data_IF_822592941896
#
_entry.id   IF_822592941896
#
_cell.length_a   1.000
_cell.length_b   1.000
_cell.length_c   1.000
_cell.angle_alpha   90.00
_cell.angle_beta   90.00
_cell.angle_gamma   90.00
#
_symmetry.space_group_name_H-M   'P 1'
#
loop_
_entity.id
_entity.type
_entity.pdbx_description
1 polymer ?
#
# COMPACT_ATOMS: atom_id res chain seq x y z
N UNK A 1 5.94 3.60 22.75
CA UNK A 1 4.84 2.08 22.13
C UNK A 1 5.67 0.86 22.52
N UNK A 2 5.38 0.29 23.42
CA UNK A 2 5.94 -1.27 23.23
C UNK A 2 5.31 -2.30 22.23
N UNK A 3 6.38 -2.54 21.48
CA UNK A 3 6.12 -3.48 20.19
C UNK A 3 6.38 -5.07 20.50
N UNK A 4 6.29 -5.87 20.59
CA UNK A 4 6.39 -7.21 21.56
C UNK A 4 6.77 -8.32 20.24
N UNK A 5 6.70 -8.07 19.18
CA UNK A 5 6.38 -9.07 17.74
C UNK A 5 6.75 -8.02 16.91
N UNK A 6 8.28 -8.33 15.50
CA UNK A 6 8.66 -7.60 14.97
C UNK A 6 9.03 -9.06 13.74
N UNK A 7 8.75 -8.76 12.70
CA UNK A 7 9.09 -9.61 11.12
C UNK A 7 9.85 -8.55 10.23
N UNK A 8 10.88 -9.20 9.49
CA UNK A 8 11.36 -7.85 8.37
C UNK A 8 10.85 -8.76 7.06
N UNK A 9 10.70 -7.65 6.08
CA UNK A 9 10.10 -7.85 4.60
C UNK A 9 10.98 -7.26 3.74
N UNK A 10 11.66 -8.39 3.04
CA UNK A 10 12.40 -7.44 1.93
C UNK A 10 11.56 -7.17 0.82
N UNK A 11 11.46 -6.50 0.33
CA UNK A 11 10.35 -6.07 -1.15
C UNK A 11 11.86 -5.79 -2.28
N UNK A 12 11.69 -6.70 -3.28
CA UNK A 12 13.12 -6.63 -4.16
C UNK A 12 12.42 -5.38 -4.73
N UNK A 13 13.53 -4.31 -5.29
CA UNK A 13 13.80 -3.21 -6.07
C UNK A 13 14.55 -3.16 -6.83
N UNK A 14 14.69 -2.22 -8.00
CA UNK A 14 15.89 -2.30 -9.30
C UNK A 14 17.38 -2.15 -8.60
N UNK A 15 18.04 -2.82 -9.15
CA UNK A 15 19.92 -2.81 -8.94
C UNK A 15 20.22 -1.40 -9.27
N UNK A 16 20.90 -1.00 -7.81
CA UNK A 16 21.57 0.16 -7.99
C UNK A 16 22.98 0.12 -8.07
N UNK A 17 24.06 -0.35 -9.25
CA UNK A 17 25.40 -0.61 -9.06
C UNK A 17 26.04 0.29 -8.39
N UNK A 18 26.92 -0.98 -7.67
CA UNK A 18 28.02 -0.20 -6.82
C UNK A 18 29.23 -0.02 -7.62
N UNK A 19 30.68 0.30 -7.15
CA UNK A 19 31.98 0.66 -7.74
C UNK A 19 32.50 -0.27 -7.19
N UNK A 20 32.69 -0.40 -5.88
CA UNK A 20 33.55 -0.83 -4.16
C UNK A 20 32.56 -1.66 -3.80
N UNK A 21 31.27 -2.34 -3.90
CA UNK A 21 30.56 -3.05 -3.30
C UNK A 21 28.92 -3.40 -3.68
N UNK A 22 28.28 -4.61 -3.34
CA UNK A 22 27.21 -5.22 -4.35
C UNK A 22 25.99 -3.92 -4.02
N UNK A 23 25.46 -3.82 -5.16
CA UNK A 23 24.48 -3.27 -5.15
C UNK A 23 23.13 -3.51 -4.56
N UNK A 24 22.51 -2.70 -3.95
CA UNK A 24 21.20 -2.62 -3.21
C UNK A 24 20.49 -2.98 -4.31
N UNK A 25 19.35 -3.99 -3.71
CA UNK A 25 18.08 -4.54 -4.59
C UNK A 25 17.19 -4.93 -3.93
N UNK A 26 16.84 -4.31 -2.46
CA UNK A 26 15.72 -4.36 -1.87
C UNK A 26 15.35 -3.31 -1.24
N UNK A 27 14.16 -2.61 -0.46
CA UNK A 27 13.79 -1.99 0.62
C UNK A 27 13.35 -2.83 1.79
N UNK A 28 13.84 -2.08 2.78
CA UNK A 28 12.89 -3.33 4.26
C UNK A 28 12.06 -2.75 4.31
N UNK A 29 10.43 -3.34 5.00
CA UNK A 29 9.49 -3.20 5.52
C UNK A 29 9.65 -3.45 6.95
N UNK A 30 9.21 -3.20 7.97
CA UNK A 30 9.29 -4.05 9.29
C UNK A 30 7.75 -4.04 9.38
N UNK A 31 7.31 -5.04 10.13
CA UNK A 31 6.13 -5.79 10.56
C UNK A 31 5.98 -5.34 11.48
N UNK A 32 5.53 -5.07 12.73
CA UNK A 32 5.87 -4.68 14.08
C UNK A 32 3.75 -4.93 14.65
N UNK A 33 3.74 -5.37 15.71
CA UNK A 33 2.86 -5.65 16.37
C UNK A 33 2.45 -5.58 17.69
N UNK A 34 1.65 -4.88 18.17
CA UNK A 34 1.33 -4.32 19.74
C UNK A 34 0.57 -5.67 20.06
N UNK A 35 1.34 -6.53 21.40
CA UNK A 35 1.23 -8.05 22.16
C UNK A 35 1.76 -8.74 21.26
N UNK A 36 1.51 -10.06 22.17
CA UNK A 36 2.15 -10.90 21.55
C UNK A 36 2.04 -12.00 20.20
N UNK A 37 0.91 -11.43 19.67
CA UNK A 37 0.32 -11.79 18.33
C UNK A 37 0.05 -10.72 17.82
N UNK A 38 -0.22 -10.97 16.30
CA UNK A 38 -1.19 -9.70 15.49
C UNK A 38 -2.93 -9.79 16.03
N UNK A 39 -3.93 -8.80 16.39
CA UNK A 39 -5.14 -9.01 16.29
C UNK A 39 -5.77 -9.44 15.14
N UNK A 40 -5.51 -9.21 13.98
CA UNK A 40 -5.43 -9.79 12.49
C UNK A 40 -4.61 -10.25 11.70
N UNK A 41 -4.16 -11.13 11.11
CA UNK A 41 -3.30 -11.61 10.13
C UNK A 41 -3.99 -12.94 9.20
N UNK A 42 -4.12 -12.11 8.05
CA UNK A 42 -4.39 -12.77 6.68
C UNK A 42 -4.03 -13.30 6.56
N UNK A 43 -4.01 -14.93 5.87
CA UNK A 43 -2.35 -15.22 5.58
C UNK A 43 -3.38 -15.51 4.14
N UNK A 44 -2.39 -14.75 3.15
CA UNK A 44 -2.79 -14.29 1.68
C UNK A 44 -2.27 -15.58 0.94
N UNK A 45 -2.51 -16.08 0.30
CA UNK A 45 -2.11 -17.07 -0.79
C UNK A 45 -1.64 -16.01 -2.41
N UNK A 46 -0.66 -16.46 -2.85
CA UNK A 46 -0.88 -15.94 -4.23
C UNK A 46 0.25 -17.21 -5.21
N UNK A 47 0.28 -17.19 -6.55
CA UNK A 47 0.44 -17.96 -7.58
C UNK A 47 1.71 -17.36 -8.52
N UNK A 48 2.84 -17.45 -7.68
CA UNK A 48 3.71 -16.85 -8.73
C UNK A 48 4.26 -18.05 -9.49
N UNK A 49 4.78 -17.29 -10.75
CA UNK A 49 4.72 -18.13 -11.81
C UNK A 49 6.36 -19.51 -11.18
N UNK A 50 6.05 -20.40 -12.05
CA UNK A 50 6.95 -21.86 -11.25
C UNK A 50 8.68 -21.67 -11.98
N UNK A 51 9.05 -21.83 -10.66
CA UNK A 51 10.74 -21.59 -10.50
C UNK A 51 11.26 -22.98 -11.69
N UNK A 52 12.94 -22.34 -12.30
CA UNK A 52 13.48 -23.66 -13.16
C UNK A 52 13.66 -24.82 -12.33
N UNK A 53 13.65 -24.77 -11.12
CA UNK A 53 13.76 -25.57 -10.28
C UNK A 53 12.60 -26.53 -9.48
N UNK A 54 11.39 -26.17 -10.23
CA UNK A 54 9.98 -26.79 -9.92
C UNK A 54 9.70 -27.60 -11.06
N UNK A 55 8.92 -28.62 -10.99
CA UNK A 55 8.36 -29.62 -11.69
C UNK A 55 7.06 -29.48 -11.64
N UNK A 56 6.36 -29.02 -11.21
CA UNK A 56 5.23 -29.19 -10.67
C UNK A 56 4.29 -27.80 -10.49
N UNK A 57 2.82 -27.35 -11.29
CA UNK A 57 2.74 -26.08 -10.69
C UNK A 57 1.69 -26.92 -9.40
N UNK A 58 1.77 -25.29 -8.46
CA UNK A 58 1.07 -25.68 -7.09
C UNK A 58 -1.04 -25.33 -7.50
N UNK A 59 -0.91 -26.45 -6.77
CA UNK A 59 -2.87 -26.80 -7.16
C UNK A 59 -3.61 -25.41 -6.18
N UNK A 60 -2.99 -24.91 -5.24
CA UNK A 60 -3.23 -24.31 -4.39
C UNK A 60 -2.30 -22.67 -3.99
N UNK A 61 -1.07 -22.82 -5.16
CA UNK A 61 -0.63 -21.53 -4.82
C UNK A 61 0.34 -21.66 -3.46
N UNK A 62 0.78 -20.51 -3.01
CA UNK A 62 1.62 -20.69 -1.74
C UNK A 62 1.29 -19.75 -0.96
N UNK A 63 1.55 -19.68 0.26
CA UNK A 63 1.47 -18.76 1.26
C UNK A 63 2.98 -17.07 0.30
N UNK A 64 2.14 -16.12 0.83
CA UNK A 64 3.16 -14.74 0.84
C UNK A 64 3.76 -14.90 1.67
N UNK A 65 5.10 -14.99 1.76
CA UNK A 65 6.56 -15.08 2.24
C UNK A 65 7.21 -13.29 2.95
N UNK A 66 8.17 -13.59 3.42
CA UNK A 66 8.94 -12.10 3.73
C UNK A 66 9.73 -11.60 2.73
N UNK A 67 9.70 -12.40 1.55
CA UNK A 67 10.59 -11.61 0.39
C UNK A 67 9.00 -11.40 -1.32
N UNK A 68 9.25 -10.20 -1.33
CA UNK A 68 8.29 -9.65 -2.40
C UNK A 68 8.67 -9.29 -3.09
N UNK A 69 9.00 -10.12 -4.80
CA UNK A 69 9.75 -9.93 -5.79
C UNK A 69 8.79 -9.56 -7.34
N UNK A 70 6.97 -9.57 -6.53
CA UNK A 70 6.20 -9.77 -7.41
C UNK A 70 5.46 -8.56 -7.47
N UNK A 71 6.14 -7.34 -6.87
CA UNK A 71 5.66 -6.35 -6.57
C UNK A 71 6.53 -5.17 -7.45
N UNK A 72 5.92 -4.67 -8.36
CA UNK A 72 6.50 -3.87 -9.21
C UNK A 72 6.86 -2.52 -8.95
N UNK A 73 8.57 -1.74 -9.03
CA UNK A 73 8.90 -0.26 -8.98
C UNK A 73 8.02 0.46 -9.57
N UNK A 74 7.82 1.85 -9.03
CA UNK A 74 7.32 2.88 -9.83
C UNK A 74 8.73 3.84 -10.19
N UNK A 75 9.47 2.94 -11.46
CA UNK A 75 10.44 3.71 -11.66
C UNK A 75 10.20 4.66 -12.55
N UNK A 76 11.72 4.93 -13.16
CA UNK A 76 11.47 6.64 -14.15
C UNK A 76 11.54 6.21 -15.43
N UNK A 77 11.13 7.16 -16.05
CA UNK A 77 11.09 6.92 -17.70
C UNK A 77 10.21 5.89 -18.35
N UNK A 78 9.91 5.73 -19.41
CA UNK A 78 9.13 4.97 -20.16
C UNK A 78 8.46 3.79 -19.23
N UNK A 79 9.22 3.32 -18.45
CA UNK A 79 8.53 2.21 -17.82
C UNK A 79 8.11 2.42 -16.53
N UNK A 80 7.80 3.91 -16.44
CA UNK A 80 7.00 4.35 -14.59
C UNK A 80 5.32 3.67 -14.69
N UNK A 81 4.78 3.67 -16.15
CA UNK A 81 3.52 3.55 -16.18
C UNK A 81 2.93 4.61 -16.00
N UNK A 82 1.21 4.64 -16.01
CA UNK A 82 0.65 5.90 -15.63
C UNK A 82 0.14 5.71 -14.10
N UNK A 83 0.22 4.78 -13.75
CA UNK A 83 0.24 4.78 -11.63
C UNK A 83 1.04 6.05 -10.73
N UNK A 84 2.41 6.47 -11.48
CA UNK A 84 2.87 7.96 -10.67
C UNK A 84 1.66 9.19 -11.32
N UNK A 85 2.02 9.89 -10.13
CA UNK A 85 1.14 11.12 -10.38
C UNK A 85 2.43 12.17 -11.18
N UNK A 86 2.37 12.63 -11.57
CA UNK A 86 2.99 14.15 -12.58
C UNK A 86 2.56 15.14 -12.80
N UNK A 87 3.73 16.13 -12.38
CA UNK A 87 3.41 17.27 -12.77
C UNK A 87 3.41 17.94 -14.46
N UNK A 88 2.61 19.28 -14.43
CA UNK A 88 1.92 19.30 -15.85
C UNK A 88 3.10 19.16 -17.08
N UNK A 89 4.58 19.31 -16.58
CA UNK A 89 5.97 19.04 -17.11
C UNK A 89 6.41 18.17 -17.17
N UNK A 90 5.41 16.92 -17.29
CA UNK A 90 5.61 15.29 -17.09
C UNK A 90 6.63 14.47 -16.01
N UNK A 91 7.02 15.85 -15.36
CA UNK A 91 7.97 14.86 -14.19
C UNK A 91 7.19 13.97 -13.21
N UNK A 92 7.32 13.13 -12.53
CA UNK A 92 6.59 12.56 -11.31
C UNK A 92 6.57 13.75 -10.17
N UNK A 93 5.46 13.46 -9.84
CA UNK A 93 5.49 14.72 -8.40
C UNK A 93 6.35 14.01 -7.29
N UNK A 94 6.13 12.57 -6.91
CA UNK A 94 6.54 12.13 -5.78
C UNK A 94 7.83 10.56 -6.21
N UNK A 95 8.95 10.48 -5.94
CA UNK A 95 10.22 10.12 -6.42
C UNK A 95 9.63 8.66 -5.66
N UNK A 96 9.53 8.89 -4.58
CA UNK A 96 9.12 7.09 -4.21
C UNK A 96 7.57 7.29 -3.47
N UNK A 97 6.45 7.46 -4.46
CA UNK A 97 5.27 7.44 -4.66
C UNK A 97 5.02 5.64 -4.47
N UNK A 98 4.68 4.88 -3.11
CA UNK A 98 4.79 3.77 -2.77
C UNK A 98 3.26 3.04 -4.15
N UNK A 99 4.05 1.63 -4.70
CA UNK A 99 3.03 1.43 -5.25
C UNK A 99 1.55 0.76 -4.90
N UNK A 100 0.40 0.56 -5.51
CA UNK A 100 -0.93 0.44 -5.32
C UNK A 100 -0.60 -0.76 -4.83
N UNK A 101 -0.17 -1.94 -5.68
CA UNK A 101 0.22 -3.07 -5.47
C UNK A 101 1.15 -3.35 -3.69
N UNK A 102 1.83 -2.58 -3.48
CA UNK A 102 2.67 -2.80 -2.32
C UNK A 102 1.57 -2.84 -0.90
N UNK A 103 1.04 -1.55 -1.17
CA UNK A 103 -0.58 -0.94 0.26
C UNK A 103 -1.39 -1.88 0.18
N UNK A 104 -1.63 -2.32 -0.88
CA UNK A 104 -2.83 -3.50 -0.86
C UNK A 104 -2.35 -4.51 -0.39
N UNK A 105 -1.19 -4.99 -0.31
CA UNK A 105 -0.76 -6.33 0.18
C UNK A 105 -0.43 -5.70 1.62
N UNK A 106 -0.08 -5.17 2.10
CA UNK A 106 -0.16 -4.38 3.45
C UNK A 106 -1.32 -4.77 4.26
N UNK A 107 -2.15 -4.02 4.02
CA UNK A 107 -3.37 -3.67 4.36
C UNK A 107 -4.41 -4.78 4.17
N UNK A 108 -4.48 -5.35 3.27
CA UNK A 108 -5.30 -6.63 2.95
C UNK A 108 -4.60 -7.88 4.38
N UNK A 109 -3.09 -7.72 4.42
CA UNK A 109 -2.92 -9.02 5.28
C UNK A 109 -2.98 -8.77 6.58
N UNK A 110 -3.18 -7.41 7.18
CA UNK A 110 -3.24 -6.86 8.23
C UNK A 110 -4.70 -6.18 9.02
N UNK A 111 -5.55 -6.09 8.66
CA UNK A 111 -6.72 -5.48 8.45
C UNK A 111 -7.97 -6.36 8.04
N UNK A 112 -9.14 -6.22 8.22
CA UNK A 112 -10.59 -6.66 8.06
C UNK A 112 -11.44 -5.44 7.60
N UNK A 113 -12.67 -5.47 6.91
CA UNK A 113 -13.28 -4.27 6.53
C UNK A 113 -13.95 -3.80 7.92
N UNK A 114 -13.87 -2.57 7.47
CA UNK A 114 -14.22 -1.81 8.60
C UNK A 114 -12.76 -1.26 9.40
N UNK A 115 -11.82 -1.74 9.32
CA UNK A 115 -10.50 -1.61 10.38
C UNK A 115 -10.50 0.32 9.77
N UNK A 116 -9.57 0.76 11.00
CA UNK A 116 -9.07 1.58 10.21
C UNK A 116 -7.43 1.75 10.49
N UNK A 117 -7.19 2.16 9.25
CA UNK A 117 -5.53 2.58 8.65
C UNK A 117 -5.45 4.35 8.93
N UNK A 118 -3.95 4.34 9.57
CA UNK A 118 -3.30 5.53 10.34
C UNK A 118 -2.19 5.52 9.25
N UNK A 119 -1.75 6.81 8.40
CA UNK A 119 -0.90 7.18 8.08
C UNK A 119 0.11 8.48 7.75
N UNK A 120 0.62 8.60 9.05
CA UNK A 120 1.62 10.10 9.07
C UNK A 120 2.12 10.47 8.31
N UNK A 121 2.24 9.76 6.91
CA UNK A 121 3.32 10.40 5.59
C UNK A 121 2.51 9.87 4.43
N UNK A 122 1.42 10.39 4.11
CA UNK A 122 0.42 9.90 3.18
C UNK A 122 1.49 10.37 1.84
N UNK A 123 2.06 11.01 1.43
CA UNK A 123 2.46 11.51 -0.03
C UNK A 123 1.27 11.70 -0.67
N UNK A 124 1.04 10.92 -1.65
CA UNK A 124 0.36 10.77 -2.69
C UNK A 124 -0.95 10.54 -2.44
N UNK A 125 -1.16 9.97 -1.26
CA UNK A 125 -2.61 9.39 -0.96
C UNK A 125 -2.80 7.77 -1.28
N UNK A 126 -1.55 6.88 -1.35
CA UNK A 126 -2.08 5.36 -1.72
C UNK A 126 -2.40 4.79 -0.67
N UNK A 127 -2.19 4.83 0.09
CA UNK A 127 -2.89 4.04 1.69
C UNK A 127 -4.32 4.51 1.51
N UNK A 128 -4.62 5.63 1.45
CA UNK A 128 -6.18 6.29 1.32
C UNK A 128 -7.20 5.31 0.40
N UNK A 129 -6.06 5.41 -0.65
CA UNK A 129 -6.80 5.20 -1.72
C UNK A 129 -7.16 3.49 -2.03
N UNK A 130 -5.93 2.73 -2.06
CA UNK A 130 -6.32 1.41 -1.41
C UNK A 130 -7.44 1.14 -0.12
N UNK A 131 -7.14 1.94 1.24
CA UNK A 131 -8.08 1.29 1.67
C UNK A 131 -9.38 1.83 2.08
N UNK A 132 -9.86 2.77 0.70
CA UNK A 132 -11.23 2.79 0.79
C UNK A 132 -11.59 2.21 -0.46
N UNK A 133 -10.99 1.55 -1.18
CA UNK A 133 -11.19 0.60 -2.14
C UNK A 133 -11.60 -1.14 -1.68
N UNK A 134 -10.72 -1.56 -0.31
CA UNK A 134 -10.99 -2.47 0.57
C UNK A 134 -11.98 -1.91 1.81
N UNK A 135 -12.97 -1.18 1.45
CA UNK A 135 -13.79 -0.80 2.59
C UNK A 135 -12.98 -1.08 4.24
N UNK A 136 -11.91 -0.17 4.16
CA UNK A 136 -11.01 0.12 5.40
C UNK A 136 -11.41 1.60 5.47
N UNK A 137 -11.74 2.16 6.77
CA UNK A 137 -11.57 3.70 7.16
C UNK A 137 -9.71 4.49 7.36
N UNK A 138 -9.28 5.13 6.97
CA UNK A 138 -8.09 5.78 6.38
C UNK A 138 -8.17 7.35 7.55
N UNK A 139 -7.13 7.92 8.23
CA UNK A 139 -6.91 8.72 8.64
C UNK A 139 -5.20 9.27 8.25
N UNK A 140 -4.70 9.84 7.53
CA UNK A 140 -4.02 10.54 6.80
C UNK A 140 -3.39 11.92 6.93
N UNK A 141 -1.88 12.24 7.35
CA UNK A 141 -1.53 13.36 7.30
C UNK A 141 -0.13 13.58 6.26
N UNK A 142 -0.27 14.70 5.92
CA UNK A 142 0.72 15.19 4.68
C UNK A 142 1.16 16.73 5.15
N UNK A 143 2.21 16.97 5.36
CA UNK A 143 2.69 18.55 6.01
C UNK A 143 3.02 19.33 4.48
N UNK A 144 3.12 18.60 3.18
CA UNK A 144 3.77 19.16 1.90
C UNK A 144 2.45 19.51 1.42
N UNK A 145 1.73 20.98 1.29
CA UNK A 145 0.63 21.34 0.77
C UNK A 145 0.70 20.93 -0.95
N UNK A 146 1.95 20.57 -1.58
CA UNK A 146 1.80 20.65 -2.66
C UNK A 146 1.20 19.06 -3.04
N UNK A 147 1.84 18.30 -2.19
CA UNK A 147 1.18 16.77 -2.12
C UNK A 147 0.21 16.31 -1.46
N UNK A 148 -0.32 17.14 -0.90
CA UNK A 148 -1.66 17.46 -0.06
C UNK A 148 -2.79 17.68 -0.87
N UNK A 149 -2.51 18.57 -2.17
CA UNK A 149 -3.67 19.14 -2.77
C UNK A 149 -3.81 18.02 -3.84
N UNK A 150 -2.87 17.59 -4.40
CA UNK A 150 -2.60 15.87 -5.60
C UNK A 150 -3.21 15.01 -5.11
N UNK A 151 -2.97 14.66 -3.08
CA UNK A 151 -3.45 13.87 -2.99
C UNK A 151 -5.46 13.84 -2.93
N UNK A 152 -5.58 14.91 -2.30
CA UNK A 152 -7.06 15.19 -2.81
C UNK A 152 -7.81 15.22 -3.54
N UNK A 153 -7.12 15.71 -4.84
CA UNK A 153 -7.73 15.62 -6.43
C UNK A 153 -7.68 14.28 -6.79
N UNK A 154 -6.68 13.64 -6.23
CA UNK A 154 -6.70 12.20 -6.75
C UNK A 154 -7.85 11.14 -5.81
N UNK A 155 -8.39 11.83 -4.72
CA UNK A 155 -8.79 11.18 -3.90
C UNK A 155 -11.03 11.39 -4.47
N UNK A 156 -10.52 13.00 -4.93
CA UNK A 156 -12.10 12.93 -5.81
C UNK A 156 -12.11 12.66 -6.92
N UNK A 157 -11.52 12.63 -7.51
CA UNK A 157 -10.90 11.45 -9.14
C UNK A 157 -11.16 10.09 -8.95
N UNK A 158 -11.61 9.53 -9.62
CA UNK A 158 -11.53 8.02 -9.82
C UNK A 158 -10.49 7.84 -11.13
N UNK A 159 -9.12 7.59 -10.75
CA UNK A 159 -8.51 6.66 -12.00
C UNK A 159 -8.34 5.24 -12.21
N UNK A 160 -8.78 5.12 -13.34
CA UNK A 160 -8.53 3.72 -13.74
C UNK A 160 -7.77 2.73 -13.16
N UNK A 161 -6.27 3.55 -13.29
CA UNK A 161 -5.24 3.30 -12.77
C UNK A 161 -4.75 2.78 -11.74
N UNK A 162 -5.28 3.15 -10.63
CA UNK A 162 -5.77 2.79 -9.52
C UNK A 162 -6.41 2.11 -8.50
N UNK A 163 -7.39 1.03 -9.47
CA UNK A 163 -8.13 0.13 -9.20
C UNK A 163 -7.16 -1.01 -8.41
N UNK A 164 -7.59 -1.55 -7.70
CA UNK A 164 -7.57 -2.52 -6.96
C UNK A 164 -7.93 -4.27 -7.36
N UNK A 165 -9.21 -3.62 -8.22
CA UNK A 165 -9.56 -5.52 -8.79
C UNK A 165 -8.38 -5.76 -9.26
N UNK A 166 -8.20 -5.21 -10.13
CA UNK A 166 -6.65 -5.76 -11.22
C UNK A 166 -5.93 -7.12 -10.51
N UNK A 167 -5.45 -6.89 -9.30
CA UNK A 167 -4.65 -7.61 -8.52
C UNK A 167 -5.43 -8.98 -7.53
N UNK A 168 -6.72 -8.58 -7.70
CA UNK A 168 -8.10 -9.74 -7.03
C UNK A 168 -7.51 -11.03 -7.29
N UNK A 169 -7.34 -11.58 -8.60
CA UNK A 169 -6.75 -12.89 -9.11
C UNK A 169 -5.09 -13.31 -8.73
N UNK A 170 -4.29 -12.18 -8.39
CA UNK A 170 -3.19 -12.52 -7.80
C UNK A 170 -3.48 -13.33 -6.17
N UNK A 171 -4.64 -12.80 -5.96
CA UNK A 171 -4.95 -13.78 -3.95
C UNK A 171 -5.91 -14.68 -4.17
N UNK A 172 -5.99 -15.53 -5.51
CA UNK A 172 -7.28 -16.33 -5.86
C UNK A 172 -7.40 -17.32 -4.21
N UNK A 173 -6.25 -18.22 -3.92
CA UNK A 173 -6.24 -19.22 -3.16
C UNK A 173 -6.47 -18.85 -1.79
N UNK A 174 -6.60 -17.44 -1.47
CA UNK A 174 -6.78 -16.96 -0.43
C UNK A 174 -8.26 -17.91 0.34
N UNK A 175 -8.04 -18.07 1.22
CA UNK A 175 -9.44 -18.75 1.89
C UNK A 175 -10.17 -16.95 2.39
N UNK A 176 -11.35 -17.54 2.28
CA UNK A 176 -12.80 -16.29 2.11
C UNK A 176 -12.30 -14.96 1.96
N UNK A 177 -11.55 -14.97 0.51
CA UNK A 177 -10.75 -13.50 0.01
C UNK A 177 -11.92 -12.66 -0.28
N UNK A 178 -12.96 -13.20 -0.68
CA UNK A 178 -14.07 -12.00 -0.88
C UNK A 178 -14.35 -10.95 0.57
N UNK A 179 -14.89 -11.79 1.82
CA UNK A 179 -14.96 -11.40 2.63
C UNK A 179 -13.77 -10.70 3.07
N UNK A 180 -12.46 -11.00 3.15
CA UNK A 180 -11.52 -9.78 3.36
C UNK A 180 -11.18 -8.81 2.52
N UNK A 181 -11.17 -8.70 1.36
CA UNK A 181 -11.06 -7.90 0.29
C UNK A 181 -12.64 -7.38 0.55
N UNK A 182 -13.81 -6.90 1.04
CA UNK A 182 -14.81 -6.68 0.78
C UNK A 182 -15.67 -6.61 -0.64
N UNK A 183 -16.86 -6.32 -0.49
CA UNK A 183 -17.63 -5.83 -1.75
C UNK A 183 -17.13 -5.06 -2.64
N UNK A 184 -17.04 -5.60 -3.72
CA UNK A 184 -16.68 -4.33 -4.63
C UNK A 184 -17.47 -2.98 -4.80
N UNK A 185 -16.77 -2.28 -4.81
CA UNK A 185 -17.77 -0.63 -4.84
C UNK A 185 -18.12 -0.31 -5.49
N UNK A 186 -19.57 0.13 -5.63
CA UNK A 186 -20.19 0.74 -6.57
C UNK A 186 -19.42 2.17 -6.92
N UNK A 187 -19.33 2.54 -7.69
CA UNK A 187 -17.91 3.74 -7.55
C UNK A 187 -19.02 5.22 -8.12
N UNK A 188 -20.26 4.99 -8.49
CA UNK A 188 -20.85 6.00 -8.76
C UNK A 188 -21.56 6.65 -8.15
N UNK A 189 -21.81 6.19 -6.57
CA UNK A 189 -22.82 6.94 -5.61
C UNK A 189 -22.25 6.27 -4.16
N UNK A 190 -21.34 6.07 -3.87
CA UNK A 190 -20.61 6.00 -2.41
C UNK A 190 -20.19 7.73 -1.43
N UNK A 191 -21.48 7.76 -0.85
CA UNK A 191 -20.59 8.82 0.36
C UNK A 191 -19.14 8.15 0.91
N UNK A 192 -18.24 9.26 1.22
CA UNK A 192 -17.52 9.16 1.13
C UNK A 192 -17.52 8.68 2.65
N UNK A 193 -16.54 7.30 3.09
CA UNK A 193 -16.64 7.66 4.76
C UNK A 193 -15.21 8.91 5.09
N UNK A 194 -16.13 9.53 6.12
CA UNK A 194 -14.90 10.39 7.04
C UNK A 194 -13.43 9.94 6.81
N UNK A 195 -13.18 10.75 5.69
CA UNK A 195 -11.28 10.96 5.11
C UNK A 195 -10.61 11.99 6.09
N UNK A 196 -10.36 11.84 7.41
CA UNK A 196 -9.66 13.08 7.69
C UNK A 196 -7.87 12.94 7.33
N UNK A 197 -8.06 13.78 6.26
CA UNK A 197 -6.72 13.88 5.91
C UNK A 197 -6.46 15.66 6.50
N UNK A 198 -5.50 15.34 7.51
CA UNK A 198 -5.07 16.40 8.34
C UNK A 198 -4.40 17.69 7.57
N UNK A 199 -4.95 18.80 7.48
CA UNK A 199 -4.30 20.01 6.96
C UNK A 199 -3.18 20.31 7.82
N UNK A 200 -1.97 21.30 7.32
CA UNK A 200 -1.45 21.72 7.66
C UNK A 200 -1.43 23.04 8.60
N UNK A 201 -2.80 23.74 8.88
CA UNK A 201 -2.74 24.80 9.91
C UNK A 201 -3.91 24.51 11.28
N UNK A 202 -3.98 23.17 12.00
CA UNK A 202 -4.36 23.34 12.64
C UNK A 202 -3.16 23.76 14.09
N UNK A 203 -2.94 24.46 14.07
CA UNK A 203 -2.18 24.94 15.70
C UNK A 203 -2.89 24.58 16.70
N UNK A 204 -2.71 23.15 17.14
CA UNK A 204 -2.46 23.09 18.76
C UNK A 204 -2.37 24.15 19.21
N UNK A 205 -3.79 24.78 19.68
CA UNK A 205 -3.53 25.98 20.90
C UNK A 205 -3.20 25.14 22.43
N UNK A 206 -1.88 25.29 22.56
CA UNK A 206 -1.42 24.97 23.92
C UNK A 206 -2.57 25.53 24.63
N UNK A 207 -3.67 24.72 25.01
CA UNK A 207 -3.89 24.96 26.61
C UNK A 207 -3.60 25.65 27.08
N UNK A 208 -2.68 26.65 27.18
CA UNK A 208 -2.00 27.30 29.02
C UNK A 208 -3.32 27.03 29.73
N UNK A 209 -3.06 25.77 31.00
CA UNK A 209 -3.40 25.74 32.20
C UNK A 209 -2.38 26.63 33.50
N UNK A 210 -2.89 27.74 33.38
CA UNK A 210 -2.18 28.09 34.39
C UNK A 210 -2.21 26.93 36.20
#
# INVERSE_FOLDING_TARGET
MDFSKYDYLEKKSSAVPGTNKYGKHYQIIVFATKGKRPKVFNKLRIDPPLLVTEKYKRENGMYVTDVWDDIRELTSGYFAGEEPLRLPDGERLHKQQSPIQLLLRIILSSSKPGDFIFDPFAGTGTTNIVSRQLRRNSISVEKDELYYNYCMQRLMEFRDVDRIDRFKMDYKYTKELDKIWGSPVNIKGFNLPKYTLFEKNIYYRKKHTK
#
